data_IF_444162205669
#
_entry.id   IF_444162205669
#
_cell.length_a   1.000
_cell.length_b   1.000
_cell.length_c   1.000
_cell.angle_alpha   90.00
_cell.angle_beta   90.00
_cell.angle_gamma   90.00
#
_symmetry.space_group_name_H-M   'P 1'
#
loop_
_entity.id
_entity.type
_entity.pdbx_description
1 polymer ?
#
# COMPACT_ATOMS: atom_id res chain seq x y z
N UNK A 1 11.02 17.78 -6.34
CA UNK A 1 12.27 17.11 -6.45
C UNK A 1 12.05 17.06 -4.45
N UNK A 2 11.16 18.47 -3.76
CA UNK A 2 11.01 18.34 -2.44
C UNK A 2 10.44 17.01 -2.24
N UNK A 3 9.45 16.60 -2.61
CA UNK A 3 8.66 15.01 -2.59
C UNK A 3 9.50 14.02 -2.33
N UNK A 4 10.85 13.96 -3.01
CA UNK A 4 11.74 12.78 -2.94
C UNK A 4 12.70 12.76 -2.03
N UNK A 5 13.19 13.99 -1.54
CA UNK A 5 14.26 14.29 -0.66
C UNK A 5 13.28 14.27 0.70
N UNK A 6 12.03 15.01 0.97
CA UNK A 6 10.67 14.35 2.18
C UNK A 6 11.07 12.77 2.28
N UNK A 7 10.76 11.79 1.47
CA UNK A 7 10.73 10.95 1.35
C UNK A 7 11.54 9.98 2.08
N UNK A 8 12.94 10.34 1.46
CA UNK A 8 14.03 10.11 1.77
C UNK A 8 14.82 10.47 3.41
N UNK A 9 14.83 11.70 3.16
CA UNK A 9 14.62 11.84 4.96
C UNK A 9 13.99 11.18 5.99
N UNK A 10 12.35 11.12 5.68
CA UNK A 10 11.73 10.12 6.45
C UNK A 10 12.56 8.46 6.67
N UNK A 11 13.05 7.96 5.29
CA UNK A 11 13.34 6.72 5.21
C UNK A 11 14.81 6.72 6.29
N UNK A 12 15.41 7.31 5.95
CA UNK A 12 16.62 7.59 6.72
C UNK A 12 16.84 8.03 8.32
N UNK A 13 15.94 8.95 8.67
CA UNK A 13 15.68 8.95 9.73
C UNK A 13 15.10 7.47 10.65
N UNK A 14 14.57 6.41 10.45
CA UNK A 14 14.57 5.47 10.37
C UNK A 14 15.70 4.32 11.12
N UNK A 15 16.50 4.22 10.12
CA UNK A 15 18.02 3.83 10.52
C UNK A 15 18.82 4.09 11.14
N UNK A 16 18.75 5.64 11.70
CA UNK A 16 19.64 6.08 12.41
C UNK A 16 18.71 5.77 14.25
N UNK A 17 17.49 6.28 14.27
CA UNK A 17 17.25 6.06 15.76
C UNK A 17 16.78 4.90 16.31
N UNK A 18 17.16 4.01 15.37
CA UNK A 18 16.69 2.05 16.02
C UNK A 18 18.67 1.78 17.03
N UNK A 19 19.32 2.52 16.93
CA UNK A 19 20.75 2.77 17.67
C UNK A 19 21.07 3.09 19.01
N UNK A 20 19.95 3.78 19.66
CA UNK A 20 20.17 4.50 20.62
C UNK A 20 19.02 4.26 21.73
N UNK A 21 19.20 3.55 22.67
CA UNK A 21 18.00 3.01 24.10
C UNK A 21 17.51 4.72 24.78
N UNK A 22 16.73 4.37 25.32
CA UNK A 22 15.20 5.05 25.61
C UNK A 22 15.45 7.19 25.94
N UNK A 23 15.91 7.56 24.65
CA UNK A 23 15.91 9.00 24.58
C UNK A 23 14.68 9.54 23.91
N UNK A 24 14.68 8.37 22.77
CA UNK A 24 14.10 8.49 21.40
C UNK A 24 12.24 8.06 21.55
N UNK A 25 12.00 8.11 22.50
CA UNK A 25 10.26 7.93 22.69
C UNK A 25 9.17 9.04 21.93
N UNK A 26 9.76 10.01 22.34
CA UNK A 26 8.79 11.01 22.32
C UNK A 26 9.36 11.00 20.55
N UNK A 27 10.43 11.35 20.23
CA UNK A 27 10.85 10.84 18.46
C UNK A 27 10.32 9.92 17.83
N UNK A 28 10.15 9.13 18.07
CA UNK A 28 9.75 8.06 17.81
C UNK A 28 8.14 8.18 17.46
N UNK A 29 7.65 8.83 18.34
CA UNK A 29 6.01 9.02 18.52
C UNK A 29 6.01 10.44 17.11
N UNK A 30 6.95 11.22 17.29
CA UNK A 30 6.35 12.00 16.72
C UNK A 30 6.59 11.35 15.27
N UNK A 31 7.68 10.75 14.71
CA UNK A 31 8.05 10.15 13.40
C UNK A 31 7.40 9.23 12.85
N UNK A 32 6.25 8.82 13.73
CA UNK A 32 5.21 7.76 13.11
C UNK A 32 4.15 8.48 12.85
N UNK A 33 3.81 9.33 13.75
CA UNK A 33 2.72 10.70 13.68
C UNK A 33 2.63 10.65 12.51
N UNK A 34 3.73 11.54 11.96
CA UNK A 34 4.15 12.62 10.84
C UNK A 34 4.10 11.94 9.49
N UNK A 35 4.82 10.72 9.86
CA UNK A 35 5.54 10.10 8.65
C UNK A 35 4.27 9.81 7.91
N UNK A 36 2.77 9.53 7.65
CA UNK A 36 1.65 9.24 7.13
C UNK A 36 1.41 10.49 6.63
N UNK A 37 0.90 11.95 7.38
CA UNK A 37 0.57 13.08 6.63
C UNK A 37 1.67 12.88 5.73
N UNK A 38 2.77 13.23 6.06
CA UNK A 38 3.94 13.97 5.04
C UNK A 38 4.17 13.01 3.65
N UNK A 39 4.28 11.54 4.20
CA UNK A 39 3.69 11.01 3.04
C UNK A 39 2.41 11.42 1.80
N UNK A 40 0.96 11.31 2.39
CA UNK A 40 0.15 12.01 1.83
C UNK A 40 0.23 13.23 1.08
N UNK A 41 1.04 14.15 2.01
CA UNK A 41 1.16 15.69 1.46
C UNK A 41 2.09 15.77 0.00
N UNK A 42 2.97 14.71 -0.04
CA UNK A 42 3.61 14.07 -0.74
C UNK A 42 3.35 13.58 -1.73
N UNK A 43 2.32 13.08 -1.97
CA UNK A 43 1.48 12.20 -2.84
C UNK A 43 0.34 13.60 -3.87
N UNK A 44 -0.53 14.39 -2.68
CA UNK A 44 -1.32 15.44 -2.83
C UNK A 44 -0.77 16.34 -4.07
N UNK A 45 1.15 16.67 -3.97
CA UNK A 45 1.84 17.72 -4.11
C UNK A 45 2.29 17.53 -5.86
N UNK A 46 2.00 15.55 -6.59
CA UNK A 46 2.19 15.36 -7.00
C UNK A 46 0.94 15.10 -8.17
N UNK A 47 -0.36 14.71 -7.51
CA UNK A 47 -1.36 15.20 -8.47
C UNK A 47 -1.79 16.38 -8.05
N UNK A 48 -1.51 17.60 -7.88
CA UNK A 48 -1.20 19.18 -8.51
C UNK A 48 -0.27 19.66 -9.71
N UNK A 49 0.74 18.94 -9.64
CA UNK A 49 1.75 19.16 -10.40
C UNK A 49 1.01 18.46 -11.48
N UNK A 50 0.17 17.34 -11.63
CA UNK A 50 -0.48 16.91 -12.50
C UNK A 50 -1.66 17.83 -13.20
N UNK A 51 -2.36 18.28 -12.24
CA UNK A 51 -3.48 18.99 -12.85
C UNK A 51 -3.52 20.58 -13.28
N UNK A 52 -2.20 20.71 -12.91
CA UNK A 52 -1.58 22.46 -13.29
C UNK A 52 -1.14 22.19 -14.51
N UNK A 53 -1.16 20.84 -15.82
CA UNK A 53 -0.56 21.09 -16.66
C UNK A 53 1.17 20.63 -17.10
N UNK A 54 1.37 20.88 -15.50
CA UNK A 54 2.97 21.23 -15.86
C UNK A 54 4.03 19.56 -15.37
N UNK A 55 3.03 19.04 -14.96
CA UNK A 55 3.36 17.35 -14.77
C UNK A 55 4.08 16.52 -15.70
N UNK A 56 3.83 16.96 -17.41
CA UNK A 56 4.97 16.16 -18.56
C UNK A 56 4.71 14.78 -18.49
N UNK A 57 5.92 14.21 -18.37
CA UNK A 57 6.11 12.69 -18.20
C UNK A 57 5.37 11.74 -17.50
N UNK A 58 5.43 12.18 -16.19
CA UNK A 58 4.58 12.06 -15.01
C UNK A 58 3.28 11.85 -15.71
N UNK A 59 2.33 12.73 -16.26
CA UNK A 59 0.77 12.89 -16.22
C UNK A 59 0.74 11.55 -17.98
N UNK A 60 1.94 11.42 -18.23
CA UNK A 60 2.00 10.42 -19.53
C UNK A 60 1.69 9.11 -19.12
N UNK A 61 2.62 9.04 -17.95
CA UNK A 61 2.56 7.50 -17.28
C UNK A 61 1.61 7.42 -16.54
N UNK A 62 0.96 8.15 -15.63
CA UNK A 62 -0.90 8.00 -14.85
C UNK A 62 -2.12 7.62 -15.87
N UNK A 63 -1.98 8.02 -17.16
CA UNK A 63 -2.90 8.34 -18.14
C UNK A 63 -2.97 6.80 -19.40
N UNK A 64 -1.74 6.31 -18.75
CA UNK A 64 -1.84 4.85 -19.57
C UNK A 64 -2.94 4.04 -18.67
N UNK A 65 -3.35 3.12 -19.11
CA UNK A 65 -4.94 2.48 -19.15
C UNK A 65 -4.20 1.22 -18.14
N UNK A 66 -2.74 0.71 -17.95
CA UNK A 66 -2.16 0.28 -17.02
C UNK A 66 -1.98 0.09 -16.05
N UNK A 67 -2.17 1.24 -15.18
CA UNK A 67 -1.97 1.95 -14.05
C UNK A 67 -3.46 1.45 -13.13
N UNK A 68 -4.66 2.20 -14.57
CA UNK A 68 -6.04 1.83 -14.11
C UNK A 68 -5.97 0.51 -13.64
N UNK A 69 -5.64 -0.71 -14.63
CA UNK A 69 -5.70 -1.83 -13.76
C UNK A 69 -5.11 -2.28 -12.75
N UNK A 70 -3.69 -1.66 -12.74
CA UNK A 70 -2.86 -1.92 -11.45
C UNK A 70 -3.49 -1.55 -10.30
N UNK A 71 -3.95 -0.15 -10.45
CA UNK A 71 -4.77 0.08 -9.12
C UNK A 71 -5.75 -0.54 -8.54
N UNK A 72 -6.57 -1.06 -9.65
CA UNK A 72 -7.69 -2.30 -8.84
C UNK A 72 -7.01 -3.44 -8.57
N UNK A 73 -6.07 -4.72 -9.25
CA UNK A 73 -5.16 -5.23 -8.75
C UNK A 73 -4.67 -5.44 -7.18
N UNK A 74 -3.84 -3.85 -7.32
CA UNK A 74 -3.81 -3.83 -5.65
C UNK A 74 -4.59 -3.25 -4.74
N UNK A 75 -5.71 -2.50 -4.97
CA UNK A 75 -6.53 -2.43 -3.90
C UNK A 75 -7.57 -3.91 -3.81
N UNK A 76 -7.75 -4.69 -4.52
CA UNK A 76 -8.18 -6.22 -4.03
C UNK A 76 -7.23 -6.68 -2.92
N UNK A 77 -6.05 -7.05 -3.71
CA UNK A 77 -4.73 -7.69 -2.40
C UNK A 77 -5.19 -6.80 -0.76
N UNK A 78 -5.18 -5.91 -1.11
CA UNK A 78 -5.03 -4.98 0.25
C UNK A 78 -5.91 -4.93 1.25
N UNK A 79 -7.69 -5.18 0.33
CA UNK A 79 -8.81 -5.36 1.06
C UNK A 79 -8.51 -7.15 1.58
N UNK A 80 -8.08 -7.93 0.96
CA UNK A 80 -8.10 -9.70 1.21
C UNK A 80 -7.01 -9.86 2.48
N UNK A 81 -6.05 -8.92 2.00
CA UNK A 81 -4.96 -9.10 2.96
C UNK A 81 -5.09 -8.49 4.47
N UNK A 82 -6.45 -7.15 4.36
CA UNK A 82 -6.77 -7.15 5.63
C UNK A 82 -7.89 -7.85 6.45
N UNK A 83 -8.33 -8.43 5.61
CA UNK A 83 -9.59 -9.44 5.91
C UNK A 83 -9.09 -10.63 6.62
N UNK A 84 -8.35 -11.46 5.81
CA UNK A 84 -7.51 -12.51 6.04
C UNK A 84 -6.89 -12.31 7.42
N UNK A 85 -5.88 -11.04 7.52
CA UNK A 85 -5.54 -10.96 8.88
C UNK A 85 -6.22 -10.81 9.94
N UNK A 86 -7.54 -9.94 9.91
CA UNK A 86 -8.60 -9.65 10.88
C UNK A 86 -8.96 -11.14 11.45
N UNK A 87 -9.45 -12.14 10.63
CA UNK A 87 -10.02 -13.40 10.30
C UNK A 87 -9.43 -14.15 11.42
N UNK A 88 -7.52 -14.30 11.15
CA UNK A 88 -6.43 -15.34 11.74
C UNK A 88 -6.25 -14.28 13.07
N UNK A 89 -6.75 -13.31 13.15
CA UNK A 89 -6.14 -12.87 14.36
C UNK A 89 -7.90 -12.75 15.88
N UNK A 90 -8.45 -13.06 15.21
CA UNK A 90 -9.95 -13.10 15.79
C UNK A 90 -10.07 -14.97 15.51
N UNK A 91 -9.39 -15.37 15.03
CA UNK A 91 -8.90 -17.22 15.76
C UNK A 91 -8.00 -17.72 16.41
N UNK A 92 -6.95 -16.60 16.16
CA UNK A 92 -6.08 -17.18 17.73
C UNK A 92 -6.33 -16.80 18.94
N UNK A 93 -6.65 -17.75 19.70
CA UNK A 93 -6.63 -17.39 21.21
C UNK A 93 -5.83 -18.06 22.27
N UNK A 94 -4.53 -18.13 21.35
CA UNK A 94 -3.19 -18.46 22.30
C UNK A 94 -2.15 -17.81 21.90
N UNK A 95 -1.38 -17.24 22.68
CA UNK A 95 0.26 -16.36 22.89
C UNK A 95 0.79 -17.37 21.74
N UNK A 96 1.64 -16.83 20.94
CA UNK A 96 2.19 -17.40 19.78
C UNK A 96 3.89 -16.84 19.95
N UNK A 97 4.70 -18.06 20.24
CA UNK A 97 5.56 -17.90 20.56
C UNK A 97 6.50 -17.01 19.49
N UNK A 98 7.48 -15.97 19.61
CA UNK A 98 7.55 -15.28 18.79
C UNK A 98 9.11 -15.77 18.27
N UNK A 99 9.40 -16.77 17.52
CA UNK A 99 10.14 -17.53 16.99
C UNK A 99 10.37 -16.64 15.63
N UNK A 100 11.67 -15.96 14.76
CA UNK A 100 11.68 -15.63 13.34
C UNK A 100 11.27 -16.33 12.22
N UNK A 101 11.82 -17.92 12.25
CA UNK A 101 11.64 -18.75 11.07
C UNK A 101 10.01 -18.59 11.24
N UNK A 102 9.34 -18.90 12.29
CA UNK A 102 7.14 -19.05 12.60
C UNK A 102 7.24 -17.77 11.56
N UNK A 103 7.54 -16.75 12.50
CA UNK A 103 7.09 -15.68 11.85
C UNK A 103 7.22 -15.19 10.49
N UNK A 104 8.48 -15.36 9.96
CA UNK A 104 8.54 -15.57 8.46
C UNK A 104 7.28 -16.51 7.39
N UNK A 105 7.66 -18.00 7.76
CA UNK A 105 6.62 -18.90 7.09
C UNK A 105 5.14 -18.49 7.30
N UNK A 106 4.52 -17.84 8.53
CA UNK A 106 3.39 -17.76 8.81
C UNK A 106 2.89 -16.19 7.77
N UNK A 107 4.03 -15.13 7.82
CA UNK A 107 3.59 -13.59 6.84
C UNK A 107 3.59 -14.77 5.46
N UNK A 108 4.37 -15.34 4.87
CA UNK A 108 4.68 -15.90 3.77
C UNK A 108 3.34 -16.51 3.11
N UNK A 109 3.40 -17.65 4.03
CA UNK A 109 1.85 -18.18 4.03
C UNK A 109 0.39 -17.45 3.64
N UNK A 110 0.58 -16.25 4.75
CA UNK A 110 -0.72 -15.17 4.53
C UNK A 110 -0.75 -14.71 2.75
N UNK A 111 0.34 -13.87 2.79
CA UNK A 111 0.76 -13.36 2.10
C UNK A 111 0.57 -13.97 0.17
N UNK A 112 1.31 -15.19 0.40
CA UNK A 112 0.58 -15.81 -0.65
C UNK A 112 -0.73 -16.41 -0.95
N UNK A 113 -1.67 -16.53 0.07
CA UNK A 113 -2.93 -17.21 0.21
C UNK A 113 -4.13 -15.54 -0.16
N UNK A 114 -3.48 -14.97 0.21
CA UNK A 114 -4.12 -13.30 0.09
C UNK A 114 -3.88 -12.80 -1.38
N UNK A 115 -2.72 -13.34 -1.81
CA UNK A 115 -2.12 -12.97 -3.62
C UNK A 115 -3.68 -14.38 -4.28
N UNK A 116 -3.31 -15.23 -4.15
CA UNK A 116 -4.19 -16.25 -4.92
C UNK A 116 -5.66 -15.96 -4.99
N UNK A 117 -6.34 -15.41 -3.78
CA UNK A 117 -7.42 -15.20 -3.25
C UNK A 117 -7.69 -13.44 -4.62
N UNK A 118 -6.79 -13.11 -4.41
CA UNK A 118 -6.80 -11.57 -5.06
C UNK A 118 -7.16 -11.63 -6.80
N UNK A 119 -6.44 -12.88 -7.36
CA UNK A 119 -6.41 -13.54 -8.35
C UNK A 119 -7.90 -13.63 -9.03
N UNK A 120 -8.14 -14.40 -8.24
CA UNK A 120 -9.81 -15.08 -8.24
C UNK A 120 -10.91 -14.28 -8.26
N UNK A 121 -10.34 -13.03 -6.75
CA UNK A 121 -11.61 -12.27 -6.91
C UNK A 121 -11.55 -10.99 -8.04
N UNK A 122 -10.80 -10.53 -8.83
CA UNK A 122 -10.30 -9.93 -9.68
C UNK A 122 -11.13 -10.85 -11.01
N UNK A 123 -10.58 -11.74 -11.02
CA UNK A 123 -11.37 -12.33 -12.17
C UNK A 123 -12.52 -12.70 -12.11
N UNK A 124 -12.94 -13.01 -11.07
CA UNK A 124 -14.61 -13.13 -10.77
C UNK A 124 -15.46 -11.21 -10.78
N UNK A 125 -14.74 -10.55 -10.56
CA UNK A 125 -15.41 -9.47 -10.75
C UNK A 125 -15.01 -8.15 -11.46
N UNK A 126 -13.69 -8.35 -12.11
CA UNK A 126 -13.64 -7.41 -12.96
C UNK A 126 -13.34 -7.59 -14.01
N UNK A 127 -13.84 -8.63 -14.85
CA UNK A 127 -14.12 -9.61 -15.89
C UNK A 127 -15.24 -9.08 -16.63
N UNK A 128 -16.34 -9.29 -15.28
CA UNK A 128 -17.78 -8.90 -16.06
C UNK A 128 -17.87 -7.22 -16.07
N UNK A 129 -17.24 -6.76 -14.92
CA UNK A 129 -17.56 -5.19 -15.16
C UNK A 129 -16.68 -4.30 -16.28
N UNK A 130 -15.85 -4.76 -16.84
CA UNK A 130 -15.20 -4.57 -18.02
C UNK A 130 -16.49 -4.43 -19.21
N UNK A 131 -16.68 -6.13 -19.06
CA UNK A 131 -17.90 -6.38 -20.13
C UNK A 131 -19.32 -5.72 -20.11
N UNK A 132 -19.56 -4.79 -18.96
CA UNK A 132 -20.74 -3.98 -18.47
C UNK A 132 -20.28 -2.38 -19.22
N UNK A 133 -19.36 -2.41 -18.55
CA UNK A 133 -18.50 -0.82 -19.00
C UNK A 133 -18.60 -0.25 -20.58
N UNK A 134 -17.86 -2.02 -21.07
CA UNK A 134 -18.10 -1.22 -22.72
C UNK A 134 -20.12 -1.94 -23.34
N UNK A 135 -20.82 -2.26 -22.41
CA UNK A 135 -22.19 -2.42 -23.33
C UNK A 135 -22.63 -0.96 -22.65
N UNK A 136 -22.75 -0.34 -21.41
CA UNK A 136 -23.11 1.11 -20.89
C UNK A 136 -22.41 2.24 -21.95
N UNK A 137 -20.87 2.25 -22.11
CA UNK A 137 -20.19 3.14 -22.69
C UNK A 137 -20.06 3.23 -24.68
N UNK A 138 -20.93 2.26 -24.94
CA UNK A 138 -21.20 2.28 -26.84
C UNK A 138 -22.36 2.66 -26.54
N UNK A 139 -22.70 3.86 -26.11
CA UNK A 139 -23.96 5.01 -27.03
C UNK A 139 -23.27 6.16 -27.29
#
# INVERSE_FOLDING_TARGET
>A
MLSFTVIILCVFGNHHSLQFTEYARIQAVIYFTFFRPMFSLAVWWIIWACQTNHGGFVNTILSLPIFRLMNKFTYSIFLLNSTIVALVTCSTKAPVYVDLFLLAYRFLGLYALSFLLSIIWILMFESPMINVEKIFFKK
#
